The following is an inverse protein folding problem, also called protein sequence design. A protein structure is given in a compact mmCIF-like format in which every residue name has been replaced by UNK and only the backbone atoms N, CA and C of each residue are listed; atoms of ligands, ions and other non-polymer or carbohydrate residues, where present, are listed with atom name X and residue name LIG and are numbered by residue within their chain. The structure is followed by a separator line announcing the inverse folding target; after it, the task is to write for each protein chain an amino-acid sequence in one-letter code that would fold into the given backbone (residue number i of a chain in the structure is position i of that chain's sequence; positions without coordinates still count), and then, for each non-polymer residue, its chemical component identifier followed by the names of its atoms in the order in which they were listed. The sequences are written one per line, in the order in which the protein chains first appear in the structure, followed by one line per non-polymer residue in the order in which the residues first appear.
data_IF_205525232207
#
_entry.id   IF_205525232207
#
_cell.length_a   1.000
_cell.length_b   1.000
_cell.length_c   1.000
_cell.angle_alpha   90.00
_cell.angle_beta   90.00
_cell.angle_gamma   90.00
#
_symmetry.space_group_name_H-M   'P 1'
#
loop_
_entity.id
_entity.type
_entity.pdbx_description
1 polymer ?
#
# COMPACT_ATOMS: atom_id res chain seq x y z
N UNK A 1 18.78 13.74 -4.12
CA UNK A 1 18.18 13.75 -2.72
C UNK A 1 16.87 12.63 -2.41
N UNK A 2 17.90 11.63 -1.32
CA UNK A 2 16.69 9.92 -0.67
C UNK A 2 15.84 10.58 -0.34
N UNK A 3 14.54 9.46 0.20
CA UNK A 3 13.53 9.18 0.86
C UNK A 3 13.44 7.43 1.21
N UNK A 4 12.48 7.21 1.94
CA UNK A 4 12.53 5.69 2.64
C UNK A 4 10.29 6.02 2.75
N UNK A 5 10.04 5.10 1.99
CA UNK A 5 8.72 5.14 2.03
C UNK A 5 8.43 3.58 3.16
N UNK A 6 8.14 3.83 4.41
CA UNK A 6 7.46 3.12 5.27
C UNK A 6 5.83 2.28 4.43
N UNK A 7 6.25 1.17 4.06
CA UNK A 7 4.98 0.10 3.04
C UNK A 7 4.39 -1.12 3.90
N UNK A 8 4.65 -1.13 4.79
CA UNK A 8 5.03 -2.40 6.58
C UNK A 8 3.52 -2.13 7.20
N UNK A 9 2.78 -3.29 7.89
CA UNK A 9 1.83 -2.91 8.89
C UNK A 9 0.34 -4.17 8.42
N UNK A 10 0.10 -4.42 9.66
CA UNK A 10 -0.80 -5.61 9.49
C UNK A 10 -1.81 -5.91 8.73
N UNK A 11 -2.34 -4.21 8.31
CA UNK A 11 -3.45 -4.24 7.80
C UNK A 11 -4.88 -4.51 8.08
N UNK A 12 -5.38 -4.86 9.04
CA UNK A 12 -6.65 -5.48 9.86
C UNK A 12 -7.99 -4.92 9.07
N UNK A 13 -7.81 -3.37 9.15
CA UNK A 13 -8.63 -2.62 9.19
C UNK A 13 -9.61 -2.99 7.20
N UNK A 14 -8.62 -3.38 6.74
CA UNK A 14 -9.08 -3.78 5.35
C UNK A 14 -9.10 -5.28 5.04
N UNK A 15 -9.22 -6.41 6.10
CA UNK A 15 -9.25 -7.48 5.86
C UNK A 15 -11.02 -7.98 5.04
N UNK A 16 -11.19 -8.89 3.92
CA UNK A 16 -10.32 -10.15 3.85
C UNK A 16 -8.83 -9.49 2.79
N UNK A 17 -9.33 -8.19 2.22
CA UNK A 17 -8.10 -7.64 0.86
C UNK A 17 -6.42 -8.14 1.71
N UNK A 18 -6.18 -7.87 2.74
CA UNK A 18 -4.55 -7.90 3.59
C UNK A 18 -4.23 -9.01 3.75
N UNK A 19 -5.36 -10.30 4.12
CA UNK A 19 -4.53 -11.28 4.64
C UNK A 19 -3.57 -12.27 3.98
N UNK A 20 -3.15 -11.76 2.75
CA UNK A 20 -2.59 -12.84 1.76
C UNK A 20 -1.49 -11.71 1.32
N UNK A 21 -1.69 -10.02 1.27
CA UNK A 21 -1.19 -8.73 0.76
C UNK A 21 -1.00 -7.82 1.75
N UNK A 22 -0.26 -6.87 1.57
CA UNK A 22 0.26 -5.90 1.85
C UNK A 22 -0.55 -4.90 1.87
N UNK A 23 -1.46 -3.95 2.66
CA UNK A 23 -2.10 -2.59 2.36
C UNK A 23 -1.50 -1.84 1.16
N UNK A 24 -0.15 -1.56 1.25
CA UNK A 24 0.95 -0.60 0.10
C UNK A 24 0.59 -1.44 -1.29
N UNK A 25 0.00 -2.39 -1.41
CA UNK A 25 -0.13 -3.39 -2.94
C UNK A 25 -1.52 -3.56 -3.00
N UNK A 26 -2.26 -2.85 -2.18
CA UNK A 26 -4.01 -2.84 -2.74
C UNK A 26 -4.78 -2.44 -3.70
N UNK A 27 -4.69 -2.83 -5.25
CA UNK A 27 -4.69 -1.73 -6.11
C UNK A 27 -6.21 -0.88 -5.44
N UNK A 28 -5.84 0.32 -6.08
CA UNK A 28 -7.03 1.14 -6.04
C UNK A 28 -6.93 1.80 -7.50
N UNK A 29 -8.37 1.90 -8.17
CA UNK A 29 -8.10 2.19 -9.70
C UNK A 29 -7.29 1.94 -10.52
N UNK A 30 -6.92 0.20 -10.36
CA UNK A 30 -6.23 -0.33 -11.30
C UNK A 30 -4.15 0.08 -10.76
N UNK A 31 -4.66 0.94 -9.96
CA UNK A 31 -2.98 1.23 -9.31
C UNK A 31 -2.85 0.47 -8.09
N UNK A 32 -1.09 0.28 -7.56
CA UNK A 32 -0.90 0.00 -6.60
C UNK A 32 -1.36 1.51 -5.37
N UNK A 33 -1.84 1.10 -4.18
CA UNK A 33 -1.94 2.26 -3.24
C UNK A 33 -0.57 3.21 -3.16
N UNK A 34 0.32 2.60 -2.64
CA UNK A 34 1.89 3.42 -2.68
C UNK A 34 2.03 4.13 -3.66
N UNK A 35 2.18 3.74 -5.18
CA UNK A 35 1.96 4.49 -6.22
C UNK A 35 1.80 6.03 -5.84
N UNK A 36 0.39 6.20 -4.99
CA UNK A 36 0.20 7.59 -4.70
C UNK A 36 0.98 8.67 -3.87
N UNK A 37 1.88 7.46 -2.83
CA UNK A 37 2.82 8.45 -2.21
C UNK A 37 3.96 8.97 -3.10
N UNK A 38 4.44 8.38 -4.56
CA UNK A 38 5.49 8.34 -5.32
C UNK A 38 5.36 9.59 -6.14
N UNK A 39 3.85 9.45 -6.47
CA UNK A 39 3.25 10.83 -7.80
C UNK A 39 2.98 11.86 -6.84
N UNK A 40 3.30 11.82 -5.85
CA UNK A 40 3.28 13.33 -4.67
C UNK A 40 4.19 13.80 -4.60
#
# INVERSE_FOLDING_TARGET
MQAIILAAGKGTRLQPLTLTRTKAMVPVVGKPLVQRVLET
#
